data_IF_135885595012
#
_entry.id   IF_135885595012
#
_cell.length_a   1.000
_cell.length_b   1.000
_cell.length_c   1.000
_cell.angle_alpha   90.00
_cell.angle_beta   90.00
_cell.angle_gamma   90.00
#
_symmetry.space_group_name_H-M   'P 1'
#
loop_
_entity.id
_entity.type
_entity.pdbx_description
1 polymer ?
#
# COMPACT_ATOMS: atom_id res chain seq x y z
N UNK A 1 -8.88 22.08 3.40
CA UNK A 1 -7.21 21.50 3.60
C UNK A 1 -6.79 20.17 4.00
N UNK A 2 -6.02 19.73 3.87
CA UNK A 2 -5.50 17.96 4.00
C UNK A 2 -5.08 18.42 5.73
N UNK A 3 -5.01 19.29 6.04
CA UNK A 3 -5.10 19.56 7.59
C UNK A 3 -5.85 19.38 8.45
N UNK A 4 -7.07 19.45 8.54
CA UNK A 4 -8.31 19.29 9.33
C UNK A 4 -8.81 18.07 8.79
N UNK A 5 -8.05 17.30 8.18
CA UNK A 5 -8.44 15.70 8.49
C UNK A 5 -7.89 14.59 8.91
N UNK A 6 -8.41 14.27 9.77
CA UNK A 6 -7.92 13.35 10.84
C UNK A 6 -7.00 12.06 10.01
N UNK A 7 -6.05 12.77 9.43
CA UNK A 7 -4.75 11.65 8.53
C UNK A 7 -3.60 12.07 9.16
N UNK A 8 -2.32 11.19 8.85
CA UNK A 8 -1.12 11.47 9.10
C UNK A 8 -0.59 11.19 8.02
N UNK A 9 0.05 12.42 7.35
CA UNK A 9 0.98 12.38 6.06
C UNK A 9 2.39 12.09 6.65
N UNK A 10 2.77 11.29 5.68
CA UNK A 10 4.27 9.97 6.36
C UNK A 10 4.90 10.83 4.98
N UNK A 11 5.67 11.50 5.63
CA UNK A 11 7.48 12.17 4.60
C UNK A 11 7.97 10.51 3.99
N UNK A 12 8.36 10.86 2.74
CA UNK A 12 9.80 9.97 2.00
C UNK A 12 10.96 9.74 2.35
N UNK A 13 10.92 8.90 2.95
CA UNK A 13 12.59 8.43 3.50
C UNK A 13 13.31 7.16 2.56
N UNK A 14 14.73 7.54 2.99
CA UNK A 14 15.48 6.78 1.99
C UNK A 14 15.03 5.21 2.04
N UNK A 15 14.85 5.04 3.62
CA UNK A 15 14.31 3.22 3.61
C UNK A 15 12.91 2.95 3.21
N UNK A 16 12.11 3.93 2.96
CA UNK A 16 10.92 3.78 2.64
C UNK A 16 10.74 3.81 1.37
N UNK A 17 11.67 4.50 0.40
CA UNK A 17 12.13 4.32 -1.07
C UNK A 17 12.29 3.14 -1.64
N UNK A 18 13.58 2.80 -0.61
CA UNK A 18 14.19 1.11 -1.15
C UNK A 18 12.91 0.54 -0.88
N UNK A 19 12.28 0.41 0.03
CA UNK A 19 11.46 -0.71 0.40
C UNK A 19 10.38 -0.51 -1.04
N UNK A 20 10.07 0.82 -1.65
CA UNK A 20 8.88 0.73 -2.30
C UNK A 20 9.66 -0.10 -4.10
N UNK A 21 10.84 0.76 -3.88
CA UNK A 21 11.73 0.03 -4.88
C UNK A 21 12.15 -1.18 -5.28
N UNK A 22 11.72 -2.04 -4.32
CA UNK A 22 12.02 -3.33 -4.46
C UNK A 22 10.79 -4.18 -4.22
N UNK A 23 9.67 -3.57 -3.93
CA UNK A 23 8.21 -4.13 -4.32
C UNK A 23 8.17 -4.02 -5.77
N UNK A 24 8.10 -2.65 -6.29
CA UNK A 24 8.30 -2.63 -7.54
C UNK A 24 9.11 -3.23 -8.69
N UNK A 25 10.31 -3.56 -8.25
CA UNK A 25 11.34 -4.17 -8.86
C UNK A 25 10.98 -6.01 -8.57
N UNK A 26 9.90 -6.35 -7.87
CA UNK A 26 9.27 -7.86 -7.92
C UNK A 26 8.25 -8.41 -7.60
N UNK A 27 7.07 -7.32 -8.18
CA UNK A 27 5.79 -7.34 -8.29
C UNK A 27 5.08 -6.02 -9.70
N UNK A 28 4.29 -7.29 -10.07
CA UNK A 28 3.92 -6.58 -11.44
C UNK A 28 2.21 -5.45 -10.95
N UNK A 29 3.11 -4.09 -9.97
CA UNK A 29 2.12 -3.56 -9.64
C UNK A 29 2.37 -2.22 -10.01
N UNK A 30 0.97 -1.23 -9.97
CA UNK A 30 1.91 0.23 -10.79
C UNK A 30 2.37 0.59 -9.51
N UNK A 31 2.86 1.86 -9.51
CA UNK A 31 3.71 2.52 -8.85
C UNK A 31 3.33 3.36 -7.51
N UNK A 32 2.00 3.82 -7.89
CA UNK A 32 1.39 4.08 -6.66
C UNK A 32 1.32 2.92 -5.90
N UNK A 33 0.77 1.97 -6.41
CA UNK A 33 0.04 0.93 -5.16
C UNK A 33 1.62 0.34 -4.45
N UNK A 34 2.43 0.57 -5.08
CA UNK A 34 4.17 0.09 -4.27
C UNK A 34 4.36 1.23 -3.44
N UNK A 35 3.85 2.20 -3.54
CA UNK A 35 3.57 3.29 -2.91
C UNK A 35 3.29 3.02 -0.96
N UNK A 36 1.85 2.71 -1.79
CA UNK A 36 0.71 2.91 -0.47
C UNK A 36 1.24 1.00 0.07
N UNK A 37 2.01 0.02 -0.48
CA UNK A 37 2.48 -1.48 -0.41
C UNK A 37 3.36 -0.53 0.92
N UNK A 38 4.14 -0.41 0.37
CA UNK A 38 5.87 0.00 0.81
C UNK A 38 5.51 0.82 2.48
N UNK A 39 4.68 1.94 2.19
CA UNK A 39 4.27 2.75 3.68
C UNK A 39 3.93 1.79 4.55
N UNK A 40 2.61 0.68 3.79
CA UNK A 40 1.92 -0.41 4.84
C UNK A 40 3.06 -1.13 5.16
N UNK A 41 3.94 -1.94 4.87
CA UNK A 41 5.02 -2.70 5.33
C UNK A 41 5.93 -1.79 6.28
N UNK A 42 6.12 -0.46 5.83
CA UNK A 42 7.05 -0.01 7.01
C UNK A 42 6.66 0.24 7.96
N UNK A 43 5.92 0.51 8.10
CA UNK A 43 4.86 1.16 9.51
C UNK A 43 4.25 -0.36 9.96
N UNK A 44 4.17 -1.42 9.29
CA UNK A 44 3.54 -2.81 10.00
C UNK A 44 1.93 -2.74 10.33
N UNK A 45 1.93 -1.46 9.01
CA UNK A 45 -0.04 -1.24 9.34
C UNK A 45 -0.75 -2.42 8.44
N UNK A 46 -2.34 -2.44 8.71
CA UNK A 46 -3.03 -3.10 8.03
C UNK A 46 -3.84 -2.36 6.53
N UNK A 47 -3.74 -2.53 5.75
CA UNK A 47 -3.43 -2.02 4.13
C UNK A 47 -5.04 -2.70 4.00
N UNK A 48 -6.27 -1.42 4.64
CA UNK A 48 -7.53 -1.30 3.85
C UNK A 48 -7.67 -1.34 2.12
N UNK A 49 -8.77 -1.82 1.56
CA UNK A 49 -8.74 -2.07 0.27
C UNK A 49 -9.36 -2.69 -0.42
N UNK A 50 -9.90 -2.35 -1.60
CA UNK A 50 -10.99 -2.68 -2.54
C UNK A 50 -10.03 -3.73 -3.99
N UNK A 51 -8.92 -3.65 -3.81
CA UNK A 51 -8.09 -3.49 -5.14
C UNK A 51 -7.67 -4.93 -5.23
N UNK A 52 -7.80 -5.57 -6.14
CA UNK A 52 -6.77 -7.32 -6.42
C UNK A 52 -5.31 -6.90 -6.76
N UNK A 53 -4.77 -5.36 -7.06
CA UNK A 53 -3.28 -5.81 -7.82
C UNK A 53 -2.69 -6.00 -5.88
N UNK A 54 -3.49 -6.09 -4.72
CA UNK A 54 -2.58 -6.08 -3.47
C UNK A 54 -2.44 -7.10 -3.08
N UNK A 55 -3.20 -8.14 -3.86
CA UNK A 55 -2.81 -9.87 -3.45
C UNK A 55 -1.74 -9.95 -3.70
N UNK A 56 -0.55 -9.77 -4.79
CA UNK A 56 0.68 -9.90 -4.57
C UNK A 56 1.91 -9.79 -3.88
N UNK A 57 0.99 -9.04 -2.52
CA UNK A 57 1.98 -8.52 -1.65
C UNK A 57 1.49 -8.74 -0.61
N UNK A 58 -0.07 -9.91 -0.09
CA UNK A 58 -0.53 -10.47 0.93
C UNK A 58 0.35 -11.19 1.53
N UNK A 59 1.24 -11.77 1.20
CA UNK A 59 2.27 -12.77 1.99
C UNK A 59 3.04 -12.22 3.25
N UNK A 60 3.35 -10.52 2.90
CA UNK A 60 4.46 -9.42 3.34
C UNK A 60 3.78 -8.62 4.08
N UNK A 61 2.17 -8.77 3.96
CA UNK A 61 1.86 -7.22 4.52
C UNK A 61 0.01 -7.49 5.33
N UNK A 62 -0.20 -7.29 5.87
CA UNK A 62 -1.48 -7.34 6.46
C UNK A 62 -2.00 -6.59 6.00
N UNK A 63 -3.67 -7.35 5.41
CA UNK A 63 -4.53 -6.60 4.97
C UNK A 63 -6.13 -6.98 5.57
N UNK A 64 -6.86 -6.09 5.45
CA UNK A 64 -8.03 -5.99 5.69
C UNK A 64 -9.03 -5.53 3.95
N UNK A 65 -9.27 -7.21 3.29
CA UNK A 65 -9.77 -6.94 2.08
C UNK A 65 -11.13 -6.70 2.04
N UNK A 66 -11.51 -5.83 1.64
CA UNK A 66 -13.24 -5.09 1.20
C UNK A 66 -13.57 -5.92 -0.03
N UNK A 67 -14.91 -6.10 0.01
CA UNK A 67 -15.63 -6.72 -0.86
C UNK A 67 -15.51 -6.13 -2.41
N UNK A 68 -15.04 -7.16 -3.36
CA UNK A 68 -14.59 -6.16 -4.39
C UNK A 68 -15.93 -6.04 -5.21
N UNK A 69 -16.06 -4.85 -5.88
CA UNK A 69 -17.76 -4.58 -7.01
C UNK A 69 -18.06 -5.90 -7.69
N UNK A 70 -19.24 -6.36 -7.15
CA UNK A 70 -19.74 -7.46 -8.07
C UNK A 70 -20.15 -6.66 -9.11
N UNK A 71 -19.38 -7.60 -10.32
CA UNK A 71 -19.82 -7.39 -11.90
C UNK A 71 -21.62 -7.69 -12.04
N UNK A 72 -22.45 -6.70 -11.95
CA UNK A 72 -23.50 -7.20 -11.98
C UNK A 72 -24.17 -6.98 -13.86
#
# INVERSE_FOLDING_TARGET
>A
MLESLPLTQEPLTSDLCRTIGEIKATKPMSFADCCIAGLSKTKNAILVHKDPEFESVGDKIRQLKLPYKKTT
#
